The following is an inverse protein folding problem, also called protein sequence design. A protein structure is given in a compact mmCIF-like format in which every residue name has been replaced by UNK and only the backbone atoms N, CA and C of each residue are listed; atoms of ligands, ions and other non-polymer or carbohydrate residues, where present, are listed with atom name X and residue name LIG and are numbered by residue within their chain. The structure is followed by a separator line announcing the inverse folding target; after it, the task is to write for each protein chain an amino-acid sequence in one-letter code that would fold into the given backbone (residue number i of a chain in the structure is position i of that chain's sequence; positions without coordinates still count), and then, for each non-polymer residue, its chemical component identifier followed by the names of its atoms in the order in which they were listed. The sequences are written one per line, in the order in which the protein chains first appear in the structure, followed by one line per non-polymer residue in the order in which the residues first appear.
data_IF_756408123481
#
_entry.id   IF_756408123481
#
_cell.length_a   1.000
_cell.length_b   1.000
_cell.length_c   1.000
_cell.angle_alpha   90.00
_cell.angle_beta   90.00
_cell.angle_gamma   90.00
#
_symmetry.space_group_name_H-M   'P 1'
#
loop_
_entity.id
_entity.type
_entity.pdbx_description
1 polymer ?
#
# COMPACT_ATOMS: atom_id res chain seq x y z
N UNK A 1 4.47 -31.84 -14.07
CA UNK A 1 4.72 -30.76 -12.64
C UNK A 1 5.01 -29.60 -12.83
N UNK A 2 3.69 -28.65 -12.52
CA UNK A 2 3.85 -26.83 -12.88
C UNK A 2 4.78 -26.53 -12.43
N UNK A 3 6.03 -26.00 -13.84
CA UNK A 3 7.42 -25.16 -13.26
C UNK A 3 7.10 -24.31 -13.56
N UNK A 4 6.58 -23.48 -12.86
CA UNK A 4 6.27 -21.71 -12.99
C UNK A 4 7.76 -21.61 -11.98
N UNK A 5 8.75 -21.06 -12.47
CA UNK A 5 9.94 -20.30 -11.99
C UNK A 5 9.23 -19.57 -10.94
N UNK A 6 10.25 -20.10 -9.67
CA UNK A 6 9.80 -19.09 -8.19
C UNK A 6 10.60 -17.64 -8.42
N UNK A 7 9.27 -16.40 -8.54
CA UNK A 7 9.39 -15.35 -8.44
C UNK A 7 10.59 -14.87 -7.44
N UNK A 8 11.36 -13.70 -7.56
CA UNK A 8 12.92 -13.74 -6.90
C UNK A 8 12.07 -12.73 -5.68
N UNK A 9 12.76 -12.58 -4.31
CA UNK A 9 12.03 -11.59 -3.54
C UNK A 9 13.00 -10.58 -3.25
N UNK A 10 12.74 -9.37 -2.88
CA UNK A 10 13.46 -8.65 -2.61
C UNK A 10 13.45 -7.94 -1.08
N UNK A 11 13.83 -6.80 -1.25
CA UNK A 11 13.98 -5.99 0.15
C UNK A 11 13.20 -4.90 0.39
N UNK A 12 12.97 -4.56 1.38
CA UNK A 12 12.30 -3.26 1.46
C UNK A 12 12.93 -2.19 2.08
N UNK A 13 12.42 -1.13 1.98
CA UNK A 13 13.37 0.29 2.14
C UNK A 13 13.67 0.55 3.03
N UNK A 14 12.97 -0.52 4.47
CA UNK A 14 13.21 -0.18 5.52
C UNK A 14 14.70 -1.13 6.11
N UNK A 15 14.53 -2.22 4.95
CA UNK A 15 16.12 -2.96 5.10
C UNK A 15 17.20 -2.47 4.26
N UNK A 16 16.70 -1.78 3.15
CA UNK A 16 18.01 -1.17 2.88
C UNK A 16 18.43 -0.07 4.12
N UNK A 17 18.11 0.40 4.19
CA UNK A 17 18.09 1.91 5.24
C UNK A 17 18.93 1.05 6.60
N UNK A 18 18.38 -0.01 6.82
CA UNK A 18 18.82 -0.37 7.78
C UNK A 18 20.34 -1.17 7.51
N UNK A 19 20.67 -1.84 6.81
CA UNK A 19 21.63 -2.28 5.75
C UNK A 19 22.82 -0.28 5.81
N UNK A 20 22.29 0.46 4.76
CA UNK A 20 22.91 1.73 4.97
C UNK A 20 23.43 2.12 6.47
N UNK A 21 22.90 2.09 7.38
CA UNK A 21 22.85 2.92 8.35
C UNK A 21 23.94 2.08 9.15
N UNK A 22 24.12 0.59 9.19
CA UNK A 22 24.86 0.04 9.39
C UNK A 22 25.95 -0.12 9.40
N UNK A 23 26.01 0.29 7.68
CA UNK A 23 27.45 0.38 6.99
C UNK A 23 28.06 1.73 7.77
N UNK A 24 27.16 2.92 7.81
CA UNK A 24 27.60 4.05 8.11
C UNK A 24 27.88 4.73 9.48
N UNK A 25 27.30 3.63 10.38
CA UNK A 25 27.76 3.92 12.45
C UNK A 25 29.38 3.09 11.88
N UNK A 26 29.49 1.97 11.40
CA UNK A 26 30.71 1.58 10.94
C UNK A 26 32.00 2.03 10.45
N UNK A 27 31.43 2.81 9.61
CA UNK A 27 32.67 4.07 9.48
C UNK A 27 32.89 4.92 10.17
N UNK A 28 31.82 5.54 10.85
CA UNK A 28 31.67 6.51 11.66
C UNK A 28 32.29 6.07 13.02
N UNK A 29 32.52 4.77 13.82
CA UNK A 29 32.89 4.76 14.80
C UNK A 29 34.44 3.45 14.88
N UNK A 30 34.28 2.68 13.54
CA UNK A 30 35.69 2.02 13.01
C UNK A 30 36.84 2.76 11.75
N UNK A 31 36.04 3.77 11.65
CA UNK A 31 36.89 4.27 10.52
C UNK A 31 36.82 3.97 9.13
N UNK A 32 36.25 3.00 8.57
CA UNK A 32 36.35 2.35 7.65
C UNK A 32 34.72 1.71 7.52
N UNK A 33 34.12 2.36 6.06
CA UNK A 33 32.68 1.39 5.73
C UNK A 33 33.09 0.95 4.95
N UNK A 34 32.48 -0.74 5.06
CA UNK A 34 32.54 -2.06 4.26
C UNK A 34 31.90 -2.00 3.48
N UNK A 35 32.31 -2.39 1.76
CA UNK A 35 31.61 -2.84 0.84
C UNK A 35 30.40 -3.27 0.66
N UNK A 36 30.25 -4.20 1.99
CA UNK A 36 29.08 -5.08 2.31
C UNK A 36 28.86 -5.38 4.00
N UNK A 37 27.19 -5.42 4.04
CA UNK A 37 27.31 -5.44 5.28
C UNK A 37 26.15 -6.64 5.66
N UNK A 38 25.76 -7.57 6.86
CA UNK A 38 24.75 -8.37 7.11
C UNK A 38 23.96 -7.74 8.36
N UNK A 39 22.68 -7.89 7.97
CA UNK A 39 21.38 -7.24 8.92
C UNK A 39 20.46 -8.37 9.27
N UNK A 40 20.17 -8.60 10.12
CA UNK A 40 19.27 -9.19 10.63
C UNK A 40 17.61 -8.54 10.71
N UNK A 41 16.90 -9.39 9.75
CA UNK A 41 15.36 -9.00 9.58
C UNK A 41 14.80 -9.81 10.77
N UNK A 42 13.09 -8.73 11.38
CA UNK A 42 12.64 -9.27 12.04
C UNK A 42 11.99 -11.10 12.11
N UNK A 43 12.47 -11.75 10.83
CA UNK A 43 12.21 -12.74 11.03
C UNK A 43 13.28 -13.80 11.00
N UNK A 44 14.25 -13.21 11.18
CA UNK A 44 15.80 -13.70 11.71
C UNK A 44 16.84 -14.20 10.34
N UNK A 45 15.77 -13.63 9.10
CA UNK A 45 16.90 -13.88 8.03
C UNK A 45 18.12 -12.65 8.07
N UNK A 46 19.32 -13.60 7.90
CA UNK A 46 20.44 -12.47 7.78
C UNK A 46 21.30 -12.37 6.06
N UNK A 47 20.27 -11.25 5.17
CA UNK A 47 20.78 -11.08 3.71
C UNK A 47 21.80 -9.72 4.37
N UNK A 48 22.80 -10.30 2.91
CA UNK A 48 23.70 -9.35 3.08
C UNK A 48 23.09 -8.43 1.42
N UNK A 49 23.49 -7.01 2.24
CA UNK A 49 23.58 -6.14 1.12
C UNK A 49 25.05 -5.39 0.71
N UNK A 50 24.72 -5.18 -0.48
CA UNK A 50 26.30 -4.87 -1.54
C UNK A 50 25.85 -2.98 -0.95
N UNK A 51 27.03 -2.32 -0.08
CA UNK A 51 26.99 -0.55 -0.07
C UNK A 51 27.55 0.21 -1.15
N UNK A 52 26.89 0.90 -1.96
CA UNK A 52 27.42 1.99 -2.53
C UNK A 52 27.82 3.27 -1.99
N UNK A 53 28.64 4.28 -2.84
CA UNK A 53 28.74 5.60 -2.27
C UNK A 53 29.19 5.29 -0.86
N UNK A 54 29.98 5.28 -0.24
CA UNK A 54 30.54 5.27 0.96
C UNK A 54 31.27 6.73 1.21
N UNK A 55 30.55 7.02 2.22
CA UNK A 55 31.13 8.63 3.03
C UNK A 55 31.98 8.34 4.70
N UNK A 56 32.38 9.27 5.09
CA UNK A 56 33.03 8.81 6.12
C UNK A 56 32.12 8.18 7.62
N UNK A 57 31.16 8.83 7.60
CA UNK A 57 29.54 8.73 8.65
C UNK A 57 28.22 8.34 7.22
N UNK A 58 28.40 8.16 6.04
CA UNK A 58 27.44 7.89 5.46
C UNK A 58 27.59 6.41 4.71
N UNK A 59 26.28 5.69 4.18
CA UNK A 59 26.29 4.93 3.09
C UNK A 59 25.19 4.52 2.32
N UNK A 60 25.39 4.18 0.91
CA UNK A 60 24.08 3.88 0.53
C UNK A 60 23.82 2.50 -0.04
N UNK A 61 22.41 2.08 -0.13
CA UNK A 61 22.34 0.94 -1.12
C UNK A 61 21.29 0.90 -1.97
N UNK A 62 21.45 0.21 -3.58
CA UNK A 62 20.35 0.26 -4.29
C UNK A 62 19.62 -0.84 -4.06
N UNK A 63 18.02 -0.17 -3.79
CA UNK A 63 17.34 -1.22 -3.68
C UNK A 63 16.92 -2.37 -4.27
N UNK A 64 16.80 -3.48 -4.24
CA UNK A 64 16.46 -4.43 -5.04
C UNK A 64 15.13 -5.30 -4.60
N UNK A 65 14.18 -5.69 -5.52
CA UNK A 65 12.47 -5.20 -5.05
C UNK A 65 12.03 -6.59 -5.66
N UNK A 66 13.16 -7.72 -6.36
CA UNK A 66 12.80 -8.93 -7.06
C UNK A 66 12.60 -8.63 -8.28
N UNK A 67 11.24 -9.94 -8.60
CA UNK A 67 10.24 -9.21 -9.35
C UNK A 67 9.15 -8.88 -8.91
N UNK A 68 9.09 -7.95 -7.78
CA UNK A 68 7.88 -7.47 -7.88
C UNK A 68 7.92 -5.98 -8.98
N UNK A 69 7.01 -5.66 -9.37
CA UNK A 69 6.99 -4.58 -10.39
C UNK A 69 6.72 -3.10 -9.21
N UNK A 70 7.93 -2.93 -8.32
CA UNK A 70 7.64 -1.98 -7.35
C UNK A 70 8.25 -0.70 -7.77
N UNK A 71 7.79 0.21 -7.93
CA UNK A 71 8.48 1.50 -8.21
C UNK A 71 9.78 2.38 -7.81
N UNK A 72 9.87 1.69 -6.02
CA UNK A 72 11.09 1.92 -5.41
C UNK A 72 12.33 1.36 -5.88
N UNK A 73 11.58 0.05 -6.90
CA UNK A 73 12.94 -0.68 -7.27
C UNK A 73 14.42 0.16 -8.54
N UNK A 74 15.24 -0.33 -7.72
CA UNK A 74 16.59 0.68 -8.23
C UNK A 74 16.75 1.81 -7.43
N UNK A 75 16.01 2.58 -6.33
CA UNK A 75 15.72 3.44 -5.91
C UNK A 75 17.30 3.21 -4.97
N UNK A 76 18.17 4.54 -4.97
CA UNK A 76 19.34 4.31 -3.70
C UNK A 76 18.42 5.26 -2.81
N UNK A 77 18.57 4.09 -1.44
CA UNK A 77 18.74 4.53 -0.12
C UNK A 77 19.67 5.03 0.56
N UNK A 78 19.92 5.97 0.87
CA UNK A 78 21.16 6.69 1.49
C UNK A 78 21.00 7.20 3.02
N UNK A 79 21.86 6.50 4.14
CA UNK A 79 21.75 7.04 5.24
C UNK A 79 23.13 7.90 5.85
N UNK A 80 22.84 8.86 6.23
CA UNK A 80 24.06 9.92 6.96
C UNK A 80 23.86 9.48 8.82
N UNK A 81 24.87 9.01 9.18
CA UNK A 81 25.04 8.97 10.95
C UNK A 81 25.85 10.08 11.55
N UNK A 82 25.31 10.63 12.48
CA UNK A 82 25.75 12.01 13.27
C UNK A 82 25.64 11.83 14.74
N UNK A 83 26.80 12.36 15.74
CA UNK A 83 26.28 11.71 17.36
C UNK A 83 24.93 13.02 17.64
N UNK A 84 24.12 12.16 18.24
CA UNK A 84 22.92 12.86 18.94
C UNK A 84 23.23 13.80 20.36
N UNK A 85 22.64 14.63 20.43
CA UNK A 85 22.21 14.68 22.31
C UNK A 85 22.00 14.07 23.35
N UNK A 86 21.27 12.60 22.84
CA UNK A 86 20.54 11.33 23.39
C UNK A 86 19.65 10.61 23.17
N UNK A 87 20.13 9.56 22.93
CA UNK A 87 19.36 8.12 21.91
C UNK A 87 19.54 8.73 20.71
N UNK A 88 18.10 7.43 19.86
CA UNK A 88 18.63 7.31 18.17
C UNK A 88 16.96 8.53 18.04
N UNK A 89 17.76 9.66 17.29
CA UNK A 89 17.09 10.49 16.76
C UNK A 89 17.12 10.27 15.11
N UNK A 90 15.58 10.51 14.74
CA UNK A 90 15.19 10.23 13.22
C UNK A 90 15.11 11.49 12.16
N UNK A 91 15.56 11.64 11.49
CA UNK A 91 15.51 12.90 9.99
C UNK A 91 15.29 12.47 9.39
N UNK A 92 13.90 12.92 8.42
CA UNK A 92 14.20 12.69 6.72
C UNK A 92 15.27 14.06 6.13
N UNK A 93 15.86 13.29 5.61
CA UNK A 93 16.88 13.79 4.44
C UNK A 93 15.71 13.70 2.91
N UNK A 94 16.44 14.29 1.92
CA UNK A 94 16.04 14.36 0.59
C UNK A 94 15.07 13.45 0.12
N UNK A 95 14.02 13.57 -0.17
CA UNK A 95 13.38 11.82 -0.91
C UNK A 95 12.66 11.50 0.05
N UNK A 96 12.87 11.40 1.45
CA UNK A 96 12.20 11.11 2.22
C UNK A 96 10.56 12.14 2.81
N UNK A 97 9.62 11.31 3.21
CA UNK A 97 8.50 12.02 3.14
C UNK A 97 8.26 12.46 4.83
N UNK A 98 7.75 13.88 4.94
CA UNK A 98 7.59 14.17 6.46
C UNK A 98 5.53 13.77 6.15
N UNK A 99 5.57 13.36 7.44
CA UNK A 99 3.71 13.07 7.83
C UNK A 99 3.01 14.34 8.52
N UNK A 100 1.91 14.32 7.70
CA UNK A 100 1.04 15.79 7.90
C UNK A 100 -0.09 15.55 8.18
N UNK A 101 -0.81 14.05 7.74
CA UNK A 101 -1.91 13.97 8.44
C UNK A 101 -2.01 12.59 9.32
N UNK A 102 -2.96 12.76 10.45
CA UNK A 102 -3.08 11.62 11.39
C UNK A 102 -3.37 10.41 10.94
N UNK A 103 -3.84 9.44 11.57
CA UNK A 103 -3.99 7.92 11.50
C UNK A 103 -3.15 6.86 10.40
N UNK A 104 -1.78 7.62 10.80
CA UNK A 104 -0.42 6.57 10.41
C UNK A 104 0.17 6.36 11.39
N UNK A 105 1.11 5.64 11.92
CA UNK A 105 1.85 4.63 13.00
C UNK A 105 2.91 5.75 13.35
N UNK A 106 3.08 6.91 12.35
CA UNK A 106 4.10 7.68 12.75
C UNK A 106 3.49 9.18 13.35
N UNK A 107 3.74 10.05 14.19
CA UNK A 107 2.99 11.24 14.67
C UNK A 107 3.44 12.19 13.40
N UNK A 108 2.34 13.38 13.25
CA UNK A 108 2.28 14.54 12.60
C UNK A 108 3.48 15.41 12.65
N UNK A 109 4.49 15.91 11.87
CA UNK A 109 5.56 16.27 11.74
C UNK A 109 6.91 15.54 11.84
N UNK A 110 6.65 13.90 12.05
CA UNK A 110 8.01 13.03 12.09
C UNK A 110 8.05 12.63 10.42
N UNK A 111 9.42 12.27 10.21
CA UNK A 111 10.00 11.39 9.03
C UNK A 111 9.15 10.14 9.09
N UNK A 112 8.53 10.19 7.84
CA UNK A 112 7.74 8.92 7.23
C UNK A 112 8.49 7.58 6.97
N UNK A 113 9.44 7.86 8.92
CA UNK A 113 9.71 6.01 8.97
C UNK A 113 9.38 5.53 9.69
N UNK A 114 8.78 4.23 9.22
CA UNK A 114 7.87 3.31 9.93
C UNK A 114 8.54 2.68 11.27
N UNK A 115 7.86 2.24 12.18
CA UNK A 115 8.24 1.74 13.55
C UNK A 115 8.78 0.55 13.68
N UNK A 116 8.77 -0.76 12.48
CA UNK A 116 9.26 -1.72 12.18
C UNK A 116 10.96 -1.37 11.73
N UNK A 117 11.52 -0.58 10.58
CA UNK A 117 12.04 -0.06 10.32
C UNK A 117 13.30 0.89 11.37
N UNK A 118 12.67 1.64 12.21
CA UNK A 118 12.88 2.37 13.29
C UNK A 118 13.83 1.43 14.11
N UNK A 119 12.94 0.25 14.52
CA UNK A 119 13.70 -0.87 15.27
C UNK A 119 14.83 -1.42 15.17
N UNK A 120 14.57 -1.97 13.96
CA UNK A 120 15.35 -2.61 13.32
C UNK A 120 17.13 -1.89 13.29
N UNK A 121 16.62 -0.48 12.89
CA UNK A 121 17.82 0.80 13.07
C UNK A 121 18.51 0.86 14.51
N UNK A 122 17.60 0.83 14.94
CA UNK A 122 17.80 1.02 16.59
C UNK A 122 18.42 -0.33 17.21
N UNK A 123 18.20 -1.57 16.84
CA UNK A 123 19.16 -2.83 17.17
C UNK A 123 20.24 -2.96 16.54
N UNK A 124 20.52 -2.46 15.44
CA UNK A 124 21.99 -1.89 14.98
C UNK A 124 23.09 -0.74 15.66
N UNK A 125 22.03 0.19 16.11
CA UNK A 125 22.67 1.16 16.50
C UNK A 125 22.96 0.64 18.18
N UNK A 126 22.35 -0.10 18.92
CA UNK A 126 22.56 -0.60 19.96
C UNK A 126 23.76 -2.06 19.71
N UNK A 127 23.88 -2.44 18.80
CA UNK A 127 24.77 -3.89 18.72
C UNK A 127 26.21 -3.24 18.41
N UNK A 128 26.10 -2.02 17.42
CA UNK A 128 28.04 -1.39 17.69
C UNK A 128 27.70 -0.69 18.22
N UNK A 129 27.30 -0.23 19.25
CA UNK A 129 27.90 0.90 20.44
C UNK A 129 28.11 -0.02 21.05
N UNK A 130 27.79 -1.17 21.50
CA UNK A 130 28.58 -2.24 21.94
C UNK A 130 29.49 -2.61 21.94
N UNK A 131 29.43 -3.01 20.57
CA UNK A 131 30.95 -3.59 20.06
C UNK A 131 32.22 -2.81 19.98
N UNK A 132 31.90 -1.62 19.50
CA UNK A 132 32.62 0.02 19.46
C UNK A 132 33.62 0.47 20.78
N UNK A 133 32.64 0.06 21.88
CA UNK A 133 32.27 0.82 23.51
C UNK A 133 32.01 2.73 23.60
N UNK A 134 30.68 2.73 22.63
CA UNK A 134 29.88 3.91 22.41
C UNK A 134 29.03 4.33 23.07
N UNK A 135 28.24 5.45 23.17
CA UNK A 135 26.87 5.47 23.95
C UNK A 135 25.99 5.27 22.57
N UNK A 136 24.91 4.80 22.50
CA UNK A 136 23.80 4.56 21.45
C UNK A 136 23.23 6.23 21.02
N UNK A 137 23.82 7.14 21.22
CA UNK A 137 23.27 8.61 20.86
C UNK A 137 23.64 9.11 19.18
N UNK A 138 22.78 8.81 18.37
CA UNK A 138 23.05 8.36 17.16
C UNK A 138 21.68 9.47 16.32
N UNK A 139 22.07 10.52 15.55
CA UNK A 139 21.06 10.73 14.79
C UNK A 139 21.32 10.17 13.39
N UNK A 140 20.41 9.66 12.49
CA UNK A 140 20.12 8.77 11.77
C UNK A 140 19.07 9.82 10.57
N UNK A 141 19.98 9.99 9.38
CA UNK A 141 19.16 10.78 8.29
C UNK A 141 19.19 9.93 7.10
N UNK A 142 18.05 9.89 7.27
CA UNK A 142 17.32 8.99 5.70
C UNK A 142 16.91 10.20 4.51
N UNK A 143 17.45 9.17 3.37
CA UNK A 143 17.61 10.11 2.46
C UNK A 143 17.28 8.40 0.97
N UNK A 144 16.34 9.58 0.18
CA UNK A 144 15.97 8.41 -0.88
C UNK A 144 16.26 9.50 -2.39
N UNK A 145 17.53 8.76 -3.62
CA UNK A 145 17.86 9.89 -4.53
C UNK A 145 16.56 9.54 -5.42
N UNK A 146 15.74 11.21 -5.58
CA UNK A 146 14.96 10.85 -6.60
C UNK A 146 13.80 10.48 -5.56
N UNK A 147 13.68 10.65 -4.45
CA UNK A 147 12.37 10.07 -4.10
C UNK A 147 10.93 10.77 -4.09
N UNK A 148 11.60 12.04 -3.47
CA UNK A 148 10.18 13.17 -3.95
C UNK A 148 9.31 12.70 -5.58
N UNK A 149 10.07 13.07 -6.44
CA UNK A 149 9.36 12.05 -8.20
C UNK A 149 8.95 11.04 -7.96
N UNK A 150 9.16 9.98 -7.24
CA UNK A 150 8.80 8.27 -6.93
C UNK A 150 7.54 9.00 -6.33
N UNK A 151 7.69 9.39 -5.09
CA UNK A 151 6.21 9.18 -4.21
C UNK A 151 5.22 9.60 -4.53
N UNK A 152 5.45 11.01 -5.90
CA UNK A 152 4.33 11.01 -6.78
C UNK A 152 3.96 10.07 -7.44
N UNK A 153 3.98 8.37 -7.67
CA UNK A 153 3.44 7.93 -8.65
C UNK A 153 3.15 6.38 -7.22
N UNK A 154 2.92 7.33 -6.27
CA UNK A 154 2.67 5.66 -4.97
C UNK A 154 1.76 6.69 -4.59
N UNK A 155 0.72 5.97 -3.27
CA UNK A 155 0.19 6.48 -2.42
C UNK A 155 0.41 7.54 -1.10
N UNK A 156 1.30 7.72 -1.28
CA UNK A 156 2.22 8.38 0.22
C UNK A 156 1.02 10.46 0.07
N UNK A 157 1.15 10.82 -0.94
CA UNK A 157 0.38 12.08 -1.19
C UNK A 157 -1.33 11.97 -0.30
N UNK A 158 -1.21 10.81 -0.90
CA UNK A 158 -3.23 10.60 -0.07
C UNK A 158 -2.67 10.26 1.22
N UNK A 159 -1.94 9.51 1.18
CA UNK A 159 -2.23 9.46 3.41
C UNK A 159 -1.02 10.35 3.97
N UNK A 160 -1.40 11.72 3.42
CA UNK A 160 -0.80 12.79 3.98
C UNK A 160 1.15 12.64 3.70
N UNK A 161 1.51 12.28 3.60
CA UNK A 161 3.16 11.96 3.52
C UNK A 161 3.59 12.89 2.16
N UNK A 162 4.30 14.16 2.60
CA UNK A 162 4.44 15.18 2.00
C UNK A 162 6.00 15.04 1.65
N UNK A 163 6.86 15.41 0.24
CA UNK A 163 7.95 15.79 -0.09
C UNK A 163 8.96 14.00 -0.43
N UNK A 164 8.21 13.36 -0.47
CA UNK A 164 9.09 12.31 -0.09
C UNK A 164 8.09 10.80 0.13
N UNK A 165 9.09 9.26 -0.17
CA UNK A 165 9.03 7.98 -0.13
C UNK A 165 8.78 8.27 1.74
N UNK A 166 8.02 6.73 2.04
CA UNK A 166 8.21 6.34 3.04
C UNK A 166 9.13 5.05 3.57
N UNK A 167 9.92 4.77 4.63
CA UNK A 167 10.93 4.21 4.80
C UNK A 167 9.95 3.19 5.12
N UNK A 168 9.59 1.90 5.01
CA UNK A 168 8.54 1.18 5.45
C UNK A 168 8.98 -0.52 5.03
N UNK A 169 8.20 -1.50 5.53
CA UNK A 169 8.53 -2.84 5.32
C UNK A 169 8.82 -3.69 6.77
N UNK A 170 7.39 -4.61 7.05
CA UNK A 170 7.49 -4.80 8.55
C UNK A 170 8.37 -6.40 8.68
N UNK A 171 8.31 -7.10 7.38
CA UNK A 171 9.51 -8.45 7.57
C UNK A 171 10.70 -8.03 6.81
N UNK A 172 11.13 -6.89 6.38
CA UNK A 172 12.31 -6.39 5.42
C UNK A 172 12.55 -7.29 4.18
N UNK A 173 11.42 -7.49 3.69
CA UNK A 173 11.45 -8.36 2.63
C UNK A 173 10.24 -8.15 1.38
N UNK A 174 10.14 -8.11 0.56
CA UNK A 174 9.33 -7.85 -0.77
C UNK A 174 9.26 -8.91 -1.78
N UNK A 175 7.80 -9.63 -1.50
CA UNK A 175 7.72 -10.49 -2.34
C UNK A 175 6.61 -10.32 -3.58
N UNK A 176 6.86 -10.52 -4.65
CA UNK A 176 6.22 -10.24 -5.65
C UNK A 176 4.65 -10.54 -5.71
N UNK A 177 4.30 -9.56 -5.88
CA UNK A 177 2.95 -9.68 -6.26
C UNK A 177 1.73 -9.86 -4.93
N UNK A 178 2.03 -9.60 -3.71
CA UNK A 178 1.83 -9.83 -2.48
C UNK A 178 0.69 -8.81 -1.96
N UNK A 179 -0.30 -9.60 -2.07
CA UNK A 179 -2.11 -9.60 -1.39
C UNK A 179 -1.75 -8.87 0.13
N UNK A 180 -0.73 -9.29 0.46
CA UNK A 180 -0.96 -8.46 2.17
C UNK A 180 -0.64 -7.26 2.01
N UNK A 181 0.95 -6.77 1.22
CA UNK A 181 1.24 -5.34 0.53
C UNK A 181 0.06 -4.52 0.55
N UNK A 182 -1.02 -4.61 -0.53
CA UNK A 182 -1.68 -3.82 -0.68
C UNK A 182 -2.71 -4.27 0.12
N UNK A 183 -3.33 -4.72 1.01
CA UNK A 183 -4.08 -5.22 2.15
C UNK A 183 -3.87 -4.35 2.93
N UNK A 184 -2.76 -3.96 3.40
CA UNK A 184 -1.77 -3.05 4.38
C UNK A 184 -2.12 -1.33 3.68
N UNK A 185 -2.19 -1.13 2.56
CA UNK A 185 -2.35 -0.04 1.82
C UNK A 185 -3.74 0.44 2.17
N UNK A 186 -4.94 -0.43 1.76
CA UNK A 186 -6.16 -0.31 2.12
C UNK A 186 -6.20 0.28 3.33
N UNK A 187 -5.88 -0.86 4.01
CA UNK A 187 -5.76 -0.30 6.05
C UNK A 187 -5.54 0.71 6.21
N UNK A 188 -3.95 1.41 6.16
CA UNK A 188 -3.58 2.77 5.86
C UNK A 188 -4.63 3.66 5.75
N UNK A 189 -5.49 3.94 4.27
CA UNK A 189 -6.13 4.79 3.71
C UNK A 189 -7.47 4.71 5.13
N UNK A 190 -7.76 3.66 5.53
CA UNK A 190 -9.18 3.94 6.11
C UNK A 190 -8.81 4.06 7.76
N UNK A 191 -7.59 3.96 8.21
CA UNK A 191 -7.03 4.49 9.35
C UNK A 191 -6.85 6.39 9.61
N UNK A 192 -6.23 7.02 7.84
CA UNK A 192 -5.77 8.35 7.83
C UNK A 192 -6.81 8.98 7.77
N UNK A 193 -8.33 8.28 6.89
CA UNK A 193 -9.61 8.89 6.43
C UNK A 193 -10.20 8.95 7.81
N UNK A 194 -10.39 8.02 8.51
CA UNK A 194 -10.91 8.11 9.61
C UNK A 194 -10.41 9.36 11.13
N UNK A 195 -9.06 9.16 11.22
CA UNK A 195 -8.02 10.00 11.80
C UNK A 195 -8.26 11.58 11.67
N UNK A 196 -8.18 11.77 10.21
CA UNK A 196 -8.91 12.87 9.78
C UNK A 196 -10.62 13.60 9.75
N UNK A 197 -11.34 12.76 10.05
CA UNK A 197 -12.37 12.54 10.74
C UNK A 197 -13.69 12.95 9.46
N UNK A 198 -13.20 12.26 8.72
CA UNK A 198 -14.01 11.54 7.21
C UNK A 198 -15.05 10.70 7.63
N UNK A 199 -16.64 11.14 7.31
CA UNK A 199 -17.79 9.95 7.59
C UNK A 199 -17.83 9.39 6.60
N UNK A 200 -17.60 9.80 5.01
CA UNK A 200 -17.91 9.22 3.94
C UNK A 200 -16.51 8.95 2.99
N UNK A 201 -16.16 7.05 3.04
CA UNK A 201 -14.92 6.71 2.52
C UNK A 201 -15.42 6.15 0.94
N UNK A 202 -14.69 6.17 -0.11
CA UNK A 202 -15.02 5.31 -1.31
C UNK A 202 -13.74 4.24 -1.50
N UNK A 203 -14.61 3.34 -1.85
CA UNK A 203 -13.34 1.93 -2.61
C UNK A 203 -13.79 1.48 -4.29
N UNK A 204 -12.98 1.79 -4.91
CA UNK A 204 -13.02 1.87 -6.45
C UNK A 204 -12.48 0.40 -6.87
N UNK A 205 -12.67 -0.20 -8.30
CA UNK A 205 -12.23 -1.58 -9.04
C UNK A 205 -10.87 -0.44 -9.63
N UNK A 206 -11.10 0.28 -9.79
CA UNK A 206 -9.98 1.27 -10.33
C UNK A 206 -9.84 2.36 -11.30
N UNK A 207 -9.04 3.30 -11.84
CA UNK A 207 -9.01 4.36 -11.83
C UNK A 207 -10.02 5.18 -12.65
N UNK A 208 -10.90 4.96 -13.79
CA UNK A 208 -11.87 5.40 -13.86
C UNK A 208 -13.32 5.49 -13.33
N UNK A 209 -13.38 4.46 -12.59
CA UNK A 209 -14.69 4.10 -11.69
C UNK A 209 -14.25 4.92 -10.30
N UNK A 210 -13.05 5.11 -9.92
CA UNK A 210 -12.47 6.19 -8.86
C UNK A 210 -12.93 7.97 -9.08
N UNK A 211 -12.47 8.16 -10.26
CA UNK A 211 -12.73 9.45 -10.81
C UNK A 211 -14.61 9.84 -10.71
N UNK A 212 -14.66 8.75 -11.57
CA UNK A 212 -16.74 9.28 -11.05
C UNK A 212 -16.82 9.10 -10.07
N UNK A 213 -16.77 8.11 -9.70
CA UNK A 213 -17.64 7.98 -7.85
C UNK A 213 -16.75 9.50 -7.10
N UNK A 214 -15.52 9.69 -7.18
CA UNK A 214 -15.25 11.01 -6.55
C UNK A 214 -15.74 12.21 -6.82
N UNK A 215 -16.03 12.46 -8.35
CA UNK A 215 -16.52 13.62 -8.40
C UNK A 215 -18.10 13.22 -8.51
N UNK A 216 -18.82 12.24 -8.26
CA UNK A 216 -20.16 12.19 -7.79
C UNK A 216 -20.40 12.87 -6.50
N UNK A 217 -19.72 12.43 -5.77
CA UNK A 217 -20.26 12.37 -4.20
C UNK A 217 -19.05 13.83 -3.60
N UNK A 218 -18.09 14.19 -4.31
CA UNK A 218 -17.45 15.76 -4.07
C UNK A 218 -16.39 15.25 -3.49
N UNK A 219 -15.56 13.86 -3.60
CA UNK A 219 -14.84 12.89 -2.09
C UNK A 219 -13.29 13.57 -2.14
N UNK A 220 -13.02 14.34 -1.23
CA UNK A 220 -11.22 14.32 -1.09
C UNK A 220 -10.37 12.89 -1.54
N UNK A 221 -9.19 13.69 -2.44
CA UNK A 221 -8.43 12.57 -2.72
C UNK A 221 -8.39 11.18 -1.61
N UNK A 222 -8.11 11.54 -0.13
CA UNK A 222 -7.71 10.84 0.40
C UNK A 222 -9.06 9.54 1.48
N UNK A 223 -10.60 10.02 0.67
CA UNK A 223 -11.42 8.91 1.13
C UNK A 223 -10.92 8.08 0.07
N UNK A 224 -10.79 8.36 -1.09
CA UNK A 224 -10.31 7.65 -2.18
C UNK A 224 -9.50 6.25 -1.65
N UNK A 225 -10.06 5.15 -1.27
CA UNK A 225 -9.46 4.07 -0.74
C UNK A 225 -8.95 2.97 -2.07
N UNK A 226 -7.40 2.98 -1.90
CA UNK A 226 -6.73 1.71 -2.75
C UNK A 226 -7.78 0.27 -2.69
N UNK A 227 -8.56 0.26 -3.34
CA UNK A 227 -9.88 -0.90 -2.85
C UNK A 227 -8.80 -2.29 -3.93
N UNK A 228 -8.81 -1.65 -5.59
CA UNK A 228 -8.94 -2.53 -6.35
C UNK A 228 -9.93 -3.62 -6.68
N UNK A 229 -9.69 -4.69 -6.64
CA UNK A 229 -10.30 -5.86 -6.53
C UNK A 229 -10.66 -6.62 -5.70
N UNK A 230 -10.04 -5.83 -4.38
CA UNK A 230 -9.59 -7.00 -3.22
C UNK A 230 -10.79 -6.14 -2.05
N UNK A 231 -12.40 -5.92 -2.69
CA UNK A 231 -13.26 -5.04 -1.67
C UNK A 231 -13.65 -5.53 -0.13
N UNK A 232 -13.43 -6.92 0.08
CA UNK A 232 -13.20 -8.16 1.18
C UNK A 232 -12.32 -7.66 1.47
N UNK A 233 -10.98 -7.18 1.62
CA UNK A 233 -10.20 -6.67 2.28
C UNK A 233 -10.78 -5.51 2.90
N UNK A 234 -10.94 -4.30 2.11
CA UNK A 234 -11.58 -3.29 2.54
C UNK A 234 -12.59 -3.59 3.74
N UNK A 235 -13.90 -4.35 3.16
CA UNK A 235 -14.98 -4.43 4.02
C UNK A 235 -14.37 -4.95 5.43
N UNK A 236 -13.52 -6.09 5.25
CA UNK A 236 -13.20 -6.67 6.89
C UNK A 236 -12.64 -5.76 7.53
N UNK A 237 -12.02 -4.74 6.97
CA UNK A 237 -11.14 -3.87 8.10
C UNK A 237 -12.47 -2.72 8.47
N UNK A 238 -12.72 -2.04 7.42
CA UNK A 238 -14.11 -1.46 7.74
C UNK A 238 -14.79 -2.06 8.95
N UNK A 239 -15.35 -3.01 8.97
CA UNK A 239 -16.29 -3.44 9.96
C UNK A 239 -16.02 -3.89 11.69
N UNK A 240 -14.26 -3.60 11.28
CA UNK A 240 -13.64 -3.05 12.59
C UNK A 240 -13.48 -1.88 12.87
N UNK A 241 -13.43 -0.91 11.85
CA UNK A 241 -12.89 0.35 12.05
C UNK A 241 -14.08 1.45 10.98
N UNK A 242 -15.05 1.35 11.84
CA UNK A 242 -16.25 1.37 10.57
C UNK A 242 -16.32 3.43 10.41
N UNK A 243 -16.81 3.70 9.58
CA UNK A 243 -17.34 5.15 8.97
C UNK A 243 -18.62 4.94 8.34
N UNK A 244 -19.07 6.26 8.87
CA UNK A 244 -20.81 6.35 8.82
C UNK A 244 -21.15 6.16 6.99
N UNK A 245 -20.48 6.55 5.90
CA UNK A 245 -20.77 6.16 4.71
C UNK A 245 -19.83 5.15 4.02
N UNK A 246 -20.02 4.05 3.15
CA UNK A 246 -19.08 4.05 2.03
C UNK A 246 -19.89 3.47 0.79
N UNK A 247 -19.08 4.08 -0.03
CA UNK A 247 -19.20 3.71 -1.65
C UNK A 247 -18.44 2.60 -2.48
N UNK A 248 -18.96 1.80 -2.90
CA UNK A 248 -18.64 1.03 -3.68
C UNK A 248 -18.50 1.07 -5.05
N UNK A 249 -17.43 1.53 -5.97
CA UNK A 249 -17.37 1.93 -7.19
C UNK A 249 -16.90 0.81 -7.99
N UNK A 250 -17.12 0.24 -9.68
CA UNK A 250 -16.56 -0.02 -10.39
C UNK A 250 -17.53 -0.16 -11.81
N UNK A 251 -16.51 -1.35 -12.52
CA UNK A 251 -17.38 -1.58 -13.89
C UNK A 251 -17.82 -2.90 -13.60
N UNK A 252 -18.80 -2.56 -14.54
CA UNK A 252 -20.27 -3.64 -14.40
C UNK A 252 -19.65 -5.30 -14.36
N UNK A 253 -18.78 -5.73 -14.85
CA UNK A 253 -18.28 -7.27 -15.11
C UNK A 253 -17.07 -7.45 -12.93
N UNK A 254 -17.18 -6.70 -12.46
CA UNK A 254 -16.65 -6.75 -11.15
C UNK A 254 -17.71 -6.69 -10.31
N UNK A 255 -18.74 -5.55 -10.44
CA UNK A 255 -19.68 -5.23 -9.21
C UNK A 255 -20.66 -6.32 -9.66
N UNK A 256 -20.98 -7.19 -10.87
CA UNK A 256 -21.86 -8.39 -11.18
C UNK A 256 -21.23 -9.50 -10.29
N UNK A 257 -19.63 -9.59 -9.85
CA UNK A 257 -19.02 -10.43 -9.14
C UNK A 257 -19.10 -10.17 -7.90
N UNK A 258 -19.16 -9.20 -7.13
CA UNK A 258 -19.44 -8.61 -6.09
C UNK A 258 -20.73 -9.16 -5.92
N UNK A 259 -21.94 -8.53 -6.39
CA UNK A 259 -23.10 -9.02 -6.59
C UNK A 259 -23.71 -10.83 -6.27
N UNK A 260 -22.39 -11.54 -7.04
CA UNK A 260 -22.70 -12.95 -6.72
C UNK A 260 -21.72 -13.74 -5.89
N UNK A 261 -21.49 -12.45 -4.96
CA UNK A 261 -20.93 -12.92 -3.67
C UNK A 261 -19.37 -12.96 -3.29
N UNK A 262 -18.23 -12.46 -4.69
CA UNK A 262 -17.19 -12.66 -4.67
C UNK A 262 -16.69 -11.39 -3.88
N UNK A 263 -15.86 -11.73 -3.29
CA UNK A 263 -15.13 -10.82 -2.13
C UNK A 263 -13.50 -10.26 -2.94
N UNK A 264 -13.38 -11.50 -3.73
CA UNK A 264 -11.74 -10.97 -4.90
C UNK A 264 -12.65 -11.15 -6.18
N UNK A 265 -12.09 -9.53 -6.92
CA UNK A 265 -12.90 -9.54 -7.73
C UNK A 265 -11.91 -9.75 -9.32
N UNK A 266 -10.72 -9.97 -8.78
CA UNK A 266 -9.77 -10.55 -9.74
C UNK A 266 -10.39 -11.51 -11.05
N UNK A 267 -10.05 -11.39 -12.05
CA UNK A 267 -10.74 -12.56 -13.17
C UNK A 267 -9.84 -13.84 -12.90
N UNK A 268 -9.05 -13.87 -12.53
CA UNK A 268 -8.09 -15.49 -11.97
C UNK A 268 -8.63 -15.76 -11.10
N UNK A 269 -9.43 -15.06 -9.96
CA UNK A 269 -10.11 -15.83 -9.10
C UNK A 269 -11.55 -15.78 -8.77
N UNK A 270 -12.29 -15.31 -9.87
CA UNK A 270 -13.97 -14.98 -9.74
C UNK A 270 -14.10 -14.85 -11.25
N UNK A 271 -15.16 -15.25 -11.89
CA UNK A 271 -15.45 -15.41 -12.85
C UNK A 271 -17.25 -14.86 -13.00
N UNK A 272 -17.97 -14.32 -14.24
CA UNK A 272 -18.77 -13.59 -13.77
C UNK A 272 -19.67 -15.30 -14.29
N UNK A 273 -20.79 -15.44 -13.54
CA UNK A 273 -22.23 -16.66 -13.61
C UNK A 273 -23.05 -16.13 -14.33
N UNK A 274 -23.02 -16.07 -15.89
CA UNK A 274 -24.11 -15.80 -16.66
C UNK A 274 -25.67 -17.00 -16.14
N UNK A 275 -25.49 -18.04 -15.80
CA UNK A 275 -26.81 -18.48 -15.55
C UNK A 275 -27.14 -18.44 -14.15
N UNK A 276 -26.61 -17.59 -13.47
CA UNK A 276 -27.37 -16.68 -12.11
C UNK A 276 -27.85 -15.70 -12.75
N UNK A 277 -27.35 -15.15 -13.83
CA UNK A 277 -27.62 -13.47 -14.48
C UNK A 277 -29.09 -13.93 -14.98
N UNK A 278 -29.27 -15.04 -15.72
CA UNK A 278 -30.49 -15.47 -16.37
C UNK A 278 -31.21 -15.24 -15.30
N UNK A 279 -31.15 -16.07 -14.31
CA UNK A 279 -31.82 -16.48 -13.33
C UNK A 279 -32.63 -15.20 -12.60
N UNK A 280 -31.78 -13.83 -12.94
CA UNK A 280 -32.27 -12.85 -12.36
C UNK A 280 -32.89 -11.58 -13.07
N UNK A 281 -32.65 -12.01 -14.31
CA UNK A 281 -33.81 -10.73 -15.41
C UNK A 281 -34.73 -11.89 -15.84
N UNK A 282 -34.85 -13.14 -15.83
CA UNK A 282 -35.78 -13.94 -16.40
C UNK A 282 -35.59 -14.15 -17.97
N UNK A 283 -34.45 -14.04 -18.60
CA UNK A 283 -33.69 -13.91 -19.79
C UNK A 283 -32.39 -14.61 -20.17
N UNK A 284 -32.48 -15.37 -20.95
CA UNK A 284 -31.25 -16.35 -21.18
C UNK A 284 -29.96 -15.58 -21.71
N UNK A 285 -29.17 -15.20 -21.14
CA UNK A 285 -28.10 -14.80 -20.90
C UNK A 285 -26.61 -15.42 -20.81
N UNK A 286 -26.74 -16.56 -20.78
CA UNK A 286 -25.67 -17.84 -20.53
C UNK A 286 -24.37 -17.59 -22.33
N UNK A 287 -25.06 -17.03 -23.33
CA UNK A 287 -24.48 -16.82 -24.63
C UNK A 287 -23.69 -15.88 -24.49
N UNK A 288 -23.42 -14.64 -23.71
CA UNK A 288 -23.05 -13.76 -23.15
C UNK A 288 -21.50 -13.71 -23.41
N UNK A 289 -20.30 -13.41 -23.16
CA UNK A 289 -19.18 -13.38 -22.93
C UNK A 289 -18.66 -12.25 -22.21
N UNK A 290 -19.31 -11.29 -22.03
CA UNK A 290 -19.26 -10.26 -20.28
C UNK A 290 -19.99 -9.53 -20.34
N UNK A 291 -20.43 -9.56 -18.79
CA UNK A 291 -21.28 -8.74 -17.83
C UNK A 291 -21.77 -7.22 -18.88
N UNK A 292 -20.64 -6.86 -19.29
CA UNK A 292 -21.50 -5.76 -20.21
C UNK A 292 -22.24 -5.90 -21.37
N UNK A 293 -22.22 -7.05 -21.96
CA UNK A 293 -22.75 -7.60 -23.63
C UNK A 293 -23.82 -7.96 -22.68
N UNK A 294 -23.97 -8.44 -21.78
CA UNK A 294 -25.39 -8.60 -20.92
C UNK A 294 -26.23 -7.52 -20.44
N UNK A 295 -25.88 -6.37 -20.19
CA UNK A 295 -26.33 -5.49 -19.80
C UNK A 295 -26.51 -4.66 -21.41
N UNK A 296 -25.92 -5.21 -22.20
CA UNK A 296 -26.11 -4.26 -23.88
C UNK A 296 -27.99 -5.20 -24.10
N UNK A 297 -27.79 -6.82 -23.78
CA UNK A 297 -28.96 -7.22 -24.31
C UNK A 297 -30.33 -7.04 -23.34
N UNK A 298 -30.17 -6.83 -22.06
CA UNK A 298 -30.96 -6.47 -20.63
C UNK A 298 -30.42 -5.48 -20.13
N UNK A 299 -30.99 -3.82 -20.45
CA UNK A 299 -30.07 -3.06 -19.53
C UNK A 299 -30.94 -2.40 -17.96
N UNK A 300 -31.70 -3.16 -17.58
CA UNK A 300 -32.16 -3.21 -16.56
C UNK A 300 -30.86 -3.78 -15.64
N UNK A 301 -30.41 -4.98 -15.59
CA UNK A 301 -29.69 -6.00 -15.23
C UNK A 301 -28.38 -5.12 -14.12
N UNK A 302 -28.48 -3.46 -15.10
CA UNK A 302 -27.16 -2.86 -13.86
C UNK A 302 -27.91 -2.54 -12.99
N UNK A 303 -28.74 -2.31 -12.97
CA UNK A 303 -29.84 -1.92 -11.50
C UNK A 303 -29.79 -2.90 -10.51
N UNK A 304 -29.98 -4.18 -11.18
CA UNK A 304 -30.29 -5.90 -10.31
C UNK A 304 -28.65 -6.29 -9.84
N UNK A 305 -27.59 -5.88 -10.78
CA UNK A 305 -26.25 -6.06 -10.13
C UNK A 305 -26.18 -4.83 -8.88
N UNK A 306 -26.34 -3.43 -9.11
CA UNK A 306 -26.20 -2.74 -8.21
C UNK A 306 -26.49 -2.56 -6.76
N UNK A 307 -27.93 -3.00 -6.71
CA UNK A 307 -28.83 -3.79 -5.68
C UNK A 307 -28.31 -4.79 -4.74
N UNK A 308 -27.81 -5.82 -5.65
CA UNK A 308 -27.36 -7.21 -4.98
C UNK A 308 -25.91 -6.62 -4.61
N UNK A 309 -25.17 -6.31 -5.08
CA UNK A 309 -23.95 -5.76 -4.85
C UNK A 309 -24.18 -4.80 -3.86
N UNK A 310 -24.76 -3.77 -3.48
CA UNK A 310 -25.35 -3.19 -2.11
C UNK A 310 -25.70 -4.66 -0.87
N UNK A 311 -26.33 -4.99 -1.19
CA UNK A 311 -27.02 -6.06 -0.38
C UNK A 311 -25.25 -7.32 0.15
N UNK A 312 -24.75 -7.50 -0.49
CA UNK A 312 -23.58 -8.20 -0.15
C UNK A 312 -22.69 -7.02 0.69
N UNK A 313 -22.17 -5.99 0.34
CA UNK A 313 -21.96 -5.38 1.42
C UNK A 313 -22.75 -4.71 2.59
N UNK A 314 -24.01 -4.43 2.84
CA UNK A 314 -24.67 -4.76 4.07
C UNK A 314 -24.68 -5.72 4.72
N UNK A 315 -24.01 -7.03 4.45
CA UNK A 315 -24.18 -8.35 4.74
C UNK A 315 -22.94 -8.26 5.80
N UNK A 316 -22.03 -7.48 5.31
CA UNK A 316 -20.19 -7.47 6.14
C UNK A 316 -20.42 -5.96 6.81
N UNK A 317 -20.78 -5.19 6.93
CA UNK A 317 -20.51 -3.71 7.61
C UNK A 317 -21.98 -3.00 8.29
N UNK A 318 -21.96 -2.64 8.89
CA UNK A 318 -23.05 -1.46 9.29
C UNK A 318 -22.53 0.28 9.22
N UNK A 319 -22.76 0.28 7.85
CA UNK A 319 -22.77 1.68 7.58
C UNK A 319 -23.80 2.36 6.74
N UNK A 320 -23.97 3.60 6.26
CA UNK A 320 -24.92 3.90 4.87
C UNK A 320 -24.10 3.35 3.77
N UNK A 321 -24.64 2.34 2.73
CA UNK A 321 -23.88 2.10 1.54
C UNK A 321 -24.44 2.31 0.42
N UNK A 322 -23.53 3.22 -0.88
CA UNK A 322 -23.82 3.56 -1.78
C UNK A 322 -23.00 2.61 -3.10
N UNK A 323 -23.91 1.89 -3.79
CA UNK A 323 -22.80 1.15 -5.12
C UNK A 323 -22.81 1.87 -6.61
N UNK A 324 -21.78 2.43 -7.19
CA UNK A 324 -22.15 2.83 -8.61
C UNK A 324 -21.14 1.98 -9.69
N UNK A 325 -22.12 1.39 -10.39
CA UNK A 325 -21.95 0.54 -11.80
C UNK A 325 -21.38 1.42 -12.80
N UNK A 326 -20.50 1.49 -13.59
CA UNK A 326 -20.06 2.06 -14.58
C UNK A 326 -19.74 0.71 -15.82
N UNK A 327 -19.70 1.81 -16.89
CA UNK A 327 -18.89 1.06 -17.97
C UNK A 327 -17.60 1.55 -17.89
N UNK A 328 -16.95 0.94 -19.25
CA UNK A 328 -15.68 1.64 -19.63
C UNK A 328 -15.32 3.06 -19.92
N UNK A 329 -16.23 3.49 -20.62
CA UNK A 329 -15.76 5.02 -20.53
C UNK A 329 -16.20 6.01 -19.54
N UNK A 330 -17.00 5.37 -18.54
CA UNK A 330 -17.09 6.35 -17.27
C UNK A 330 -18.70 6.44 -16.79
N UNK A 331 -19.43 6.31 -17.87
CA UNK A 331 -20.81 6.38 -18.07
C UNK A 331 -21.55 5.52 -16.45
N UNK A 332 -22.31 6.48 -16.03
CA UNK A 332 -22.92 5.73 -14.68
C UNK A 332 -24.31 4.89 -15.24
N UNK A 333 -23.74 3.34 -15.15
CA UNK A 333 -25.05 2.61 -15.34
C UNK A 333 -26.23 2.21 -15.06
N UNK A 334 -25.63 2.08 -13.43
CA UNK A 334 -26.45 1.67 -12.48
C UNK A 334 -25.94 2.92 -11.27
N UNK A 335 -27.06 3.17 -10.13
CA UNK A 335 -26.67 3.68 -8.77
C UNK A 335 -27.65 2.95 -7.47
N UNK A 336 -27.54 2.71 -6.30
CA UNK A 336 -28.14 2.13 -5.37
C UNK A 336 -27.47 2.62 -4.17
N UNK A 337 -28.17 3.57 -3.44
CA UNK A 337 -27.60 3.94 -2.08
C UNK A 337 -27.71 5.49 -1.91
#
# INVERSE_FOLDING_TARGET
MDQTPKLRRGWTTGACATAACKAALTGMWGGTVPGAVTITLPKGETPTFAIVNPGAAAASVIKDAGDDPDVTHGAEVRVAVAPSQGGVVFRAGDGVGTVTKPGLPIAVGEPAINPVPRAMMDEVVAELASEFGRAPDVEITVSVVGGAALAAKTWNPRLGIAGGLSILGTTGIVRPFSCAAWIASIHRGIDVARADGLTHVAGCTGATSERVVQALHHLPDHAMLDMGDFAGGMLKYLRRHPVARVTVGGGIGKLTKLAQGAMDLHSGRSQVDFATLSDWTGQDLTGCNTALEAVTRVPELADIVAVRARSKVADMIDADIDVVVIDRAGTVLARDG
#
